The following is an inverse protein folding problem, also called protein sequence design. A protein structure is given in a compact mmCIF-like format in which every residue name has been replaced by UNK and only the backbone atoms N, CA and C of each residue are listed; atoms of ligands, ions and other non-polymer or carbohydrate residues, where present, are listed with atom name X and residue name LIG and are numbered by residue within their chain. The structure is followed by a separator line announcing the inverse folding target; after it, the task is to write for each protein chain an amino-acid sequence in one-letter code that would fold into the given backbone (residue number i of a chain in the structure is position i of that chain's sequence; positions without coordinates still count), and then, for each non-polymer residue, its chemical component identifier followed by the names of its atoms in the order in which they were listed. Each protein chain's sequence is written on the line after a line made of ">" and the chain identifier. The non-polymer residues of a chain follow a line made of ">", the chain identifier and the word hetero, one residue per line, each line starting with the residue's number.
data_IF_200882898779
#
_entry.id   IF_200882898779
#
_cell.length_a   1.000
_cell.length_b   1.000
_cell.length_c   1.000
_cell.angle_alpha   90.00
_cell.angle_beta   90.00
_cell.angle_gamma   90.00
#
_symmetry.space_group_name_H-M   'P 1'
#
loop_
_entity.id
_entity.type
_entity.pdbx_description
1 polymer ?
#
# COMPACT_ATOMS: atom_id res chain seq x y z
N UNK A 1 -8.07 0.81 -4.05
CA UNK A 1 -6.46 1.06 -4.53
C UNK A 1 -6.77 2.61 -4.59
N UNK A 2 -5.33 2.71 -4.08
CA UNK A 2 -4.71 4.63 -4.20
C UNK A 2 -3.90 5.07 -4.85
N UNK A 3 -3.98 5.76 -5.63
CA UNK A 3 -3.09 6.56 -6.63
C UNK A 3 -2.08 7.81 -5.75
N UNK A 4 -1.12 7.74 -5.53
CA UNK A 4 -0.57 9.02 -5.51
C UNK A 4 -0.11 9.93 -6.49
N UNK A 5 -0.45 11.36 -6.02
CA UNK A 5 -0.01 12.20 -7.45
C UNK A 5 1.24 13.21 -6.95
N UNK A 6 1.86 13.31 -7.39
CA UNK A 6 2.82 14.12 -6.43
C UNK A 6 3.06 15.03 -7.82
N UNK A 7 2.89 16.30 -7.65
CA UNK A 7 3.24 17.34 -8.35
C UNK A 7 4.55 17.23 -8.80
N UNK A 8 5.25 16.74 -9.78
CA UNK A 8 7.04 16.69 -9.65
C UNK A 8 7.24 18.45 -10.32
N UNK A 9 7.68 19.18 -8.96
CA UNK A 9 8.29 20.51 -9.16
C UNK A 9 8.69 21.02 -8.29
N UNK A 10 8.15 21.38 -7.04
CA UNK A 10 8.09 22.05 -5.86
C UNK A 10 8.48 20.92 -4.71
N UNK A 11 10.30 20.82 -4.46
CA UNK A 11 10.25 20.22 -3.57
C UNK A 11 10.31 21.60 -2.73
N UNK A 12 9.30 22.07 -2.11
CA UNK A 12 8.96 23.14 -0.75
C UNK A 12 8.56 22.56 0.05
N UNK A 13 8.82 22.54 1.58
CA UNK A 13 8.49 21.91 3.03
C UNK A 13 7.38 21.82 3.26
N UNK A 14 6.54 22.13 2.23
CA UNK A 14 4.81 22.62 2.52
C UNK A 14 4.13 22.48 1.24
N UNK A 15 4.58 21.12 0.67
CA UNK A 15 3.77 21.21 -0.50
C UNK A 15 2.62 20.11 -0.30
N UNK A 16 1.36 20.20 -1.00
CA UNK A 16 -0.16 20.15 0.11
C UNK A 16 -0.06 18.15 -0.85
N UNK A 17 -0.43 17.19 -0.30
CA UNK A 17 -0.31 15.89 -0.78
C UNK A 17 -1.45 15.31 -1.66
N UNK A 18 -1.37 15.49 -3.29
CA UNK A 18 -2.30 14.89 -3.67
C UNK A 18 -2.73 13.49 -3.98
N UNK A 19 -3.66 12.93 -3.49
CA UNK A 19 -4.40 11.34 -3.69
C UNK A 19 -5.45 11.85 -4.69
N UNK A 20 -5.62 10.48 -5.64
CA UNK A 20 -6.17 10.15 -6.68
C UNK A 20 -6.73 8.70 -6.02
N UNK A 21 -7.68 8.37 -5.30
CA UNK A 21 -8.41 7.42 -5.12
C UNK A 21 -9.12 6.43 -5.92
N UNK A 22 -8.62 5.44 -6.20
CA UNK A 22 -10.09 3.85 -7.36
C UNK A 22 -10.65 3.55 -6.20
N UNK A 23 -11.91 3.51 -6.45
CA UNK A 23 -12.77 2.64 -5.35
C UNK A 23 -13.73 2.29 -6.60
N UNK A 24 -13.54 0.77 -6.65
CA UNK A 24 -14.96 -0.42 -7.49
C UNK A 24 -15.89 0.00 -6.50
N UNK A 25 -17.47 0.88 -7.27
CA UNK A 25 -18.77 0.42 -6.29
C UNK A 25 -18.62 1.56 -5.18
N UNK A 26 -18.41 2.55 -4.67
CA UNK A 26 -18.51 3.27 -3.63
C UNK A 26 -19.48 4.22 -3.90
N UNK A 27 -19.92 4.26 -2.89
CA UNK A 27 -21.59 5.00 -2.75
C UNK A 27 -20.92 6.56 -2.31
N UNK A 28 -21.92 7.70 -2.46
CA UNK A 28 -21.53 8.71 -2.54
C UNK A 28 -21.27 9.26 -0.66
N UNK A 29 -22.03 8.21 0.11
CA UNK A 29 -22.26 8.45 1.37
C UNK A 29 -21.38 7.33 2.26
N UNK A 30 -20.43 6.62 1.46
CA UNK A 30 -18.89 5.64 1.97
C UNK A 30 -18.15 7.15 1.24
N UNK A 31 -18.34 7.57 0.55
CA UNK A 31 -16.95 8.45 0.05
C UNK A 31 -17.27 10.14 0.94
N UNK A 32 -18.28 10.60 1.97
CA UNK A 32 -18.18 11.05 2.44
C UNK A 32 -17.47 10.86 3.43
N UNK A 33 -17.42 9.43 4.20
CA UNK A 33 -16.40 8.84 5.09
C UNK A 33 -15.28 8.86 4.60
N UNK A 34 -14.38 8.74 3.22
CA UNK A 34 -13.50 8.75 3.40
C UNK A 34 -12.52 10.09 3.58
N UNK A 35 -13.26 11.04 2.71
CA UNK A 35 -12.72 12.50 3.24
C UNK A 35 -12.50 12.81 4.57
N UNK A 36 -13.98 12.24 5.45
CA UNK A 36 -14.05 12.85 6.91
C UNK A 36 -12.56 12.15 7.47
N UNK A 37 -12.01 10.89 7.13
CA UNK A 37 -10.68 10.26 7.36
C UNK A 37 -9.70 10.87 6.75
N UNK A 38 -9.84 11.76 5.60
CA UNK A 38 -9.03 12.46 5.06
C UNK A 38 -8.87 13.64 5.76
N UNK A 39 -9.71 14.60 6.39
CA UNK A 39 -9.57 15.63 6.75
C UNK A 39 -8.94 15.67 8.07
N UNK A 40 -9.58 14.73 8.59
CA UNK A 40 -9.15 14.32 10.08
C UNK A 40 -7.87 13.84 10.42
N UNK A 41 -7.03 13.47 9.25
CA UNK A 41 -5.71 12.81 9.41
C UNK A 41 -4.72 13.72 10.29
N UNK A 42 -4.31 12.98 10.67
CA UNK A 42 -2.61 13.58 12.00
C UNK A 42 -1.74 14.05 11.13
N UNK A 43 -1.95 14.73 10.03
CA UNK A 43 -0.66 15.40 9.38
C UNK A 43 -0.73 16.43 8.84
N UNK A 44 0.70 17.17 9.04
CA UNK A 44 0.59 18.47 8.88
C UNK A 44 0.98 19.15 7.77
N UNK A 45 0.57 18.80 6.79
CA UNK A 45 0.44 18.83 5.56
C UNK A 45 -1.33 18.48 4.84
N UNK A 46 -1.36 19.19 3.84
CA UNK A 46 -3.16 19.12 3.01
C UNK A 46 -2.96 18.09 2.48
N UNK A 47 -3.68 16.79 2.47
CA UNK A 47 -4.50 16.47 1.26
C UNK A 47 -5.15 16.55 0.73
N UNK A 48 -5.01 17.01 -0.52
CA UNK A 48 -6.11 17.14 -2.12
C UNK A 48 -6.31 15.70 -2.54
N UNK A 49 -7.49 15.42 -2.26
CA UNK A 49 -8.12 13.83 -2.61
C UNK A 49 -9.29 14.18 -3.22
N UNK A 50 -9.03 13.46 -4.70
CA UNK A 50 -9.79 13.57 -5.79
C UNK A 50 -10.68 11.71 -5.51
N UNK A 51 -11.55 11.41 -5.81
CA UNK A 51 -12.31 10.26 -6.53
C UNK A 51 -11.84 10.20 -7.88
N UNK A 52 -11.06 8.84 -8.45
CA UNK A 52 -11.11 8.50 -9.33
C UNK A 52 -11.66 7.79 -10.58
N UNK A 53 -12.72 8.62 -10.91
CA UNK A 53 -14.00 8.46 -11.82
C UNK A 53 -13.54 9.36 -12.84
N UNK A 54 -13.84 8.62 -14.29
CA UNK A 54 -14.25 9.70 -15.46
C UNK A 54 -15.53 10.68 -15.46
N UNK A 55 -16.59 10.26 -14.79
CA UNK A 55 -17.77 10.72 -14.22
C UNK A 55 -17.60 11.59 -13.05
N UNK A 56 -16.42 12.05 -12.49
CA UNK A 56 -16.53 12.51 -11.25
C UNK A 56 -15.13 13.53 -11.23
N UNK A 57 -14.58 13.82 -12.09
CA UNK A 57 -13.39 14.43 -12.04
C UNK A 57 -13.24 14.84 -13.67
N UNK A 58 -12.55 16.09 -14.24
CA UNK A 58 -12.66 16.61 -15.38
C UNK A 58 -12.41 15.67 -16.47
N UNK A 59 -12.31 15.72 -17.71
CA UNK A 59 -11.31 14.94 -18.73
C UNK A 59 -9.98 15.18 -18.63
N UNK A 60 -9.45 16.62 -18.34
CA UNK A 60 -8.48 16.81 -18.86
C UNK A 60 -7.39 16.38 -17.39
N UNK A 61 -7.91 16.37 -16.17
CA UNK A 61 -7.73 16.37 -15.28
C UNK A 61 -7.69 14.82 -15.11
N UNK A 62 -8.46 13.95 -15.38
CA UNK A 62 -8.21 12.17 -15.72
C UNK A 62 -6.96 11.97 -16.81
N UNK A 63 -6.89 12.28 -17.52
CA UNK A 63 -6.01 12.10 -18.16
C UNK A 63 -4.61 12.75 -18.14
N UNK A 64 -4.28 13.34 -17.58
CA UNK A 64 -3.26 13.77 -16.87
C UNK A 64 -2.59 13.19 -15.42
N UNK A 65 -3.66 12.67 -14.99
CA UNK A 65 -3.73 11.58 -13.71
C UNK A 65 -3.42 10.23 -14.45
N UNK A 66 -4.00 10.00 -15.29
CA UNK A 66 -3.78 8.49 -16.26
C UNK A 66 -2.22 8.54 -16.41
N UNK A 67 -1.94 9.95 -17.08
CA UNK A 67 -0.18 9.93 -17.23
C UNK A 67 0.91 10.01 -16.26
N UNK A 68 0.56 10.29 -15.26
CA UNK A 68 1.41 10.97 -14.08
C UNK A 68 1.31 10.38 -13.23
N UNK A 69 0.39 9.35 -12.91
CA UNK A 69 -0.06 8.17 -11.39
C UNK A 69 1.47 7.50 -11.21
N UNK A 70 1.73 7.50 -10.04
CA UNK A 70 2.63 7.15 -9.12
C UNK A 70 1.59 5.84 -8.50
N UNK A 71 1.63 4.72 -8.61
CA UNK A 71 0.60 3.73 -8.52
C UNK A 71 1.17 2.98 -6.36
N UNK A 72 1.03 3.69 -5.90
CA UNK A 72 1.50 3.19 -4.48
C UNK A 72 0.94 2.27 -3.97
N UNK A 73 -0.60 2.47 -3.42
CA UNK A 73 -0.87 1.41 -2.41
C UNK A 73 -0.80 -0.01 -3.03
N UNK A 74 -0.78 -0.06 -4.15
CA UNK A 74 -0.84 -1.69 -4.71
C UNK A 74 0.71 -2.08 -4.62
N UNK A 75 1.68 -1.36 -5.12
CA UNK A 75 3.09 -2.04 -4.73
C UNK A 75 3.09 -2.50 -2.91
N UNK A 76 2.61 -1.64 -2.56
CA UNK A 76 3.12 -1.90 -0.75
C UNK A 76 1.98 -3.41 -0.42
N UNK A 77 0.47 -2.76 -1.15
CA UNK A 77 -0.23 -4.07 -0.15
C UNK A 77 0.20 -5.32 -0.69
N UNK A 78 0.63 -5.40 -2.38
CA UNK A 78 1.47 -6.82 -2.93
C UNK A 78 2.41 -7.11 -2.15
N UNK A 79 3.15 -6.18 -1.47
CA UNK A 79 4.35 -6.56 -0.66
C UNK A 79 4.12 -7.22 0.81
N UNK A 80 2.92 -6.48 1.39
CA UNK A 80 2.25 -6.82 2.99
C UNK A 80 1.74 -8.00 2.35
N UNK A 81 1.17 -8.45 1.69
CA UNK A 81 0.41 -9.49 1.01
C UNK A 81 1.29 -10.73 0.97
N UNK A 82 2.41 -10.52 0.36
CA UNK A 82 3.48 -11.61 -0.01
C UNK A 82 3.93 -11.99 1.04
N UNK A 83 4.07 -10.99 1.87
CA UNK A 83 4.81 -10.98 3.60
C UNK A 83 3.50 -11.97 4.72
N UNK A 84 2.82 -11.62 4.67
CA UNK A 84 1.36 -11.81 5.34
C UNK A 84 1.50 -13.80 5.15
N UNK A 85 1.48 -14.47 3.71
CA UNK A 85 1.45 -15.32 3.13
C UNK A 85 2.86 -16.02 4.07
N UNK A 86 3.65 -15.49 3.63
CA UNK A 86 5.18 -16.38 4.43
C UNK A 86 4.91 -16.62 5.86
N UNK A 87 4.47 -15.11 6.47
CA UNK A 87 4.26 -15.54 7.63
C UNK A 87 3.51 -16.60 8.35
N UNK A 88 2.59 -16.51 7.44
CA UNK A 88 1.20 -17.66 8.04
C UNK A 88 1.96 -19.36 7.62
N UNK A 89 2.69 -19.23 7.03
CA UNK A 89 3.25 -20.19 6.71
C UNK A 89 4.48 -21.12 7.67
N UNK A 90 4.91 -19.62 8.11
CA UNK A 90 6.47 -19.99 8.74
C UNK A 90 5.96 -20.23 10.22
N UNK A 91 4.46 -20.03 10.76
CA UNK A 91 3.59 -20.28 12.30
C UNK A 91 3.20 -21.26 12.02
N UNK A 92 2.34 -21.64 10.71
CA UNK A 92 2.17 -23.07 10.89
C UNK A 92 3.58 -24.28 10.64
N UNK A 93 4.47 -24.21 10.50
CA UNK A 93 5.75 -24.54 10.60
C UNK A 93 6.11 -24.83 12.05
N UNK A 94 6.05 -23.61 12.62
CA UNK A 94 6.29 -23.46 14.28
C UNK A 94 5.43 -23.50 15.19
N UNK A 95 4.30 -24.04 14.81
CA UNK A 95 3.50 -24.97 15.44
C UNK A 95 3.37 -26.31 15.48
N UNK A 96 4.16 -27.04 14.72
CA UNK A 96 4.80 -28.18 14.48
C UNK A 96 5.31 -29.16 15.61
N UNK A 97 4.97 -29.76 15.78
CA UNK A 97 6.50 -31.25 16.68
C UNK A 97 7.63 -30.64 16.28
N UNK A 98 8.85 -30.14 16.98
CA UNK A 98 10.17 -30.36 16.54
C UNK A 98 10.66 -32.13 16.02
N UNK A 99 11.40 -32.50 14.96
CA UNK A 99 12.10 -33.03 14.62
C UNK A 99 13.48 -32.80 14.62
N UNK A 100 14.41 -34.39 14.50
CA UNK A 100 15.11 -34.25 14.01
C UNK A 100 15.54 -34.59 12.99
N UNK A 101 14.69 -34.36 11.70
CA UNK A 101 14.72 -34.32 10.24
C UNK A 101 15.89 -33.60 9.83
N UNK A 102 17.27 -33.76 9.51
CA UNK A 102 17.55 -32.53 9.21
C UNK A 102 16.77 -31.85 7.65
N UNK A 103 16.75 -32.67 6.85
CA UNK A 103 15.99 -32.00 5.65
C UNK A 103 14.57 -31.28 5.77
N UNK A 104 13.93 -31.61 6.91
CA UNK A 104 12.78 -30.81 7.82
C UNK A 104 13.41 -29.18 8.06
N UNK A 105 14.37 -29.30 8.92
CA UNK A 105 15.18 -28.52 10.15
C UNK A 105 15.41 -27.41 8.70
N UNK A 106 16.52 -27.91 7.54
CA UNK A 106 16.99 -27.02 6.73
C UNK A 106 16.00 -26.21 5.63
N UNK A 107 14.31 -26.78 5.48
CA UNK A 107 13.28 -26.39 5.00
C UNK A 107 12.69 -25.29 5.71
N UNK A 108 12.60 -25.48 7.04
CA UNK A 108 12.27 -24.47 8.21
C UNK A 108 13.51 -23.35 7.85
N UNK A 109 14.29 -23.43 8.19
CA UNK A 109 15.88 -22.32 8.21
C UNK A 109 15.37 -21.45 7.02
N UNK A 110 14.94 -22.20 6.17
CA UNK A 110 14.88 -21.37 4.90
C UNK A 110 13.57 -20.46 4.56
N UNK A 111 12.58 -21.23 5.08
CA UNK A 111 11.56 -20.44 5.58
C UNK A 111 11.40 -19.51 6.48
N UNK A 112 11.87 -19.00 7.28
CA UNK A 112 12.11 -17.97 8.59
C UNK A 112 13.26 -17.31 7.63
N UNK A 113 14.14 -17.43 7.24
CA UNK A 113 14.92 -16.22 5.92
C UNK A 113 14.19 -15.98 4.93
N UNK A 114 13.57 -16.76 3.95
CA UNK A 114 12.74 -16.15 3.10
C UNK A 114 11.61 -14.89 3.50
N UNK A 115 11.03 -15.59 4.58
CA UNK A 115 9.85 -14.97 5.72
C UNK A 115 10.34 -13.20 5.80
N UNK A 116 11.74 -13.37 6.84
CA UNK A 116 11.98 -12.17 6.55
C UNK A 116 12.65 -11.45 5.97
N UNK A 117 13.50 -11.89 5.13
CA UNK A 117 13.66 -10.96 3.40
C UNK A 117 12.20 -10.45 3.08
N UNK A 118 11.12 -10.97 2.73
CA UNK A 118 9.93 -10.60 2.58
C UNK A 118 9.63 -9.30 3.34
N UNK A 119 9.46 -9.56 4.66
CA UNK A 119 9.51 -8.51 5.52
C UNK A 119 10.40 -7.25 5.35
N UNK A 120 11.94 -7.27 5.52
CA UNK A 120 12.64 -6.36 4.95
C UNK A 120 12.45 -5.59 3.95
N UNK A 121 11.85 -6.32 2.70
CA UNK A 121 11.38 -5.49 1.13
C UNK A 121 10.08 -4.74 1.41
N UNK A 122 8.96 -5.12 2.55
CA UNK A 122 7.80 -4.69 2.75
C UNK A 122 8.36 -3.44 3.46
N UNK A 123 9.09 -3.28 4.42
CA UNK A 123 9.41 -2.31 5.34
C UNK A 123 9.75 -1.45 4.91
N UNK A 124 10.47 -1.44 3.38
CA UNK A 124 12.00 -0.63 2.93
C UNK A 124 10.95 -0.12 2.39
N UNK A 125 9.67 -0.72 1.51
CA UNK A 125 8.68 -0.07 0.53
C UNK A 125 7.52 1.02 1.30
N UNK A 126 7.65 0.56 3.30
CA UNK A 126 6.73 1.75 3.79
C UNK A 126 7.47 2.45 3.79
N UNK A 127 9.21 2.71 4.06
CA UNK A 127 9.22 3.96 4.84
C UNK A 127 10.14 4.88 3.32
N UNK A 128 9.56 4.05 2.03
CA UNK A 128 10.44 5.16 1.12
C UNK A 128 9.05 5.95 0.91
#
# INVERSE_FOLDING_TARGET
>A
MALRLSCRGYNEERSDIDIAIICSNITDQKWLKVMDIIENADTLLKIDCVRFESTKISPELYEKILKEKKLYMSKINLKLEKFRKAFMTLEDIYLKPVTEDRAYIDATIQRFEFTFELAWKFLKEYFS
#
